data_IF_963075570700
#
_entry.id   IF_963075570700
#
_cell.length_a   1.000
_cell.length_b   1.000
_cell.length_c   1.000
_cell.angle_alpha   90.00
_cell.angle_beta   90.00
_cell.angle_gamma   90.00
#
_symmetry.space_group_name_H-M   'P 1'
#
loop_
_entity.id
_entity.type
_entity.pdbx_description
1 polymer ?
#
# COMPACT_ATOMS: atom_id res chain seq x y z
N UNK A 1 -13.56 105.04 -1.90
CA UNK A 1 -14.26 104.02 -1.39
C UNK A 1 -13.02 102.84 -2.69
N UNK A 2 -12.09 102.16 -2.29
CA UNK A 2 -11.55 101.44 -2.85
C UNK A 2 -11.17 101.24 -4.02
N UNK A 3 -9.48 101.54 -4.63
CA UNK A 3 -8.89 101.29 -5.64
C UNK A 3 -8.11 99.96 -5.14
N UNK A 4 -7.71 99.00 -6.33
CA UNK A 4 -6.47 98.38 -6.35
C UNK A 4 -6.82 97.29 -7.54
N UNK A 5 -5.96 97.51 -8.78
CA UNK A 5 -4.99 97.07 -9.52
C UNK A 5 -4.49 95.59 -9.51
N UNK A 6 -4.33 95.35 -10.64
CA UNK A 6 -4.01 94.38 -11.93
C UNK A 6 -2.24 93.71 -10.74
N UNK A 7 -1.88 92.63 -10.90
CA UNK A 7 -0.59 92.38 -10.66
C UNK A 7 -0.16 90.53 -11.13
N UNK A 8 1.17 90.43 -12.08
CA UNK A 8 1.04 89.26 -12.51
C UNK A 8 1.06 88.33 -11.74
N UNK A 9 1.10 86.53 -12.18
CA UNK A 9 1.49 85.63 -11.62
C UNK A 9 2.59 85.36 -12.31
N UNK A 10 3.72 84.86 -11.32
CA UNK A 10 5.10 84.73 -11.81
C UNK A 10 5.14 82.72 -11.78
N UNK A 11 5.83 81.95 -12.47
CA UNK A 11 5.96 81.20 -12.45
C UNK A 11 7.10 80.68 -11.70
N UNK A 12 6.81 79.21 -10.95
CA UNK A 12 7.80 78.88 -9.99
C UNK A 12 7.64 77.22 -10.69
N UNK A 13 8.50 76.80 -10.95
CA UNK A 13 9.16 75.53 -12.00
C UNK A 13 9.55 74.56 -10.21
N UNK A 14 8.85 74.19 -9.37
CA UNK A 14 9.59 73.09 -8.55
C UNK A 14 9.96 71.75 -8.96
N UNK A 15 11.44 71.27 -9.38
CA UNK A 15 11.76 70.34 -9.31
C UNK A 15 11.89 69.53 -7.76
N UNK A 16 10.46 68.49 -8.17
CA UNK A 16 10.41 67.30 -6.72
C UNK A 16 11.41 65.97 -7.44
N UNK A 17 12.61 65.45 -7.18
CA UNK A 17 13.47 64.37 -7.27
C UNK A 17 12.42 63.41 -6.56
N UNK A 18 11.31 62.60 -7.52
CA UNK A 18 11.11 61.16 -7.04
C UNK A 18 11.77 60.36 -7.11
N UNK A 19 12.39 60.14 -5.98
CA UNK A 19 13.30 58.90 -5.64
C UNK A 19 12.16 57.66 -5.65
N UNK A 20 12.13 56.69 -7.12
CA UNK A 20 11.42 55.89 -7.30
C UNK A 20 12.34 54.81 -6.44
N UNK A 21 12.48 54.37 -5.11
CA UNK A 21 12.94 52.84 -4.70
C UNK A 21 11.71 51.92 -4.90
N UNK A 22 12.30 51.57 -6.06
CA UNK A 22 11.50 49.74 -6.55
C UNK A 22 11.47 49.68 -5.43
N UNK A 23 10.98 49.09 -4.77
CA UNK A 23 11.14 47.93 -3.69
C UNK A 23 10.61 46.63 -4.29
N UNK A 24 11.45 46.02 -4.75
CA UNK A 24 11.89 44.85 -5.35
C UNK A 24 11.36 43.83 -4.34
N UNK A 25 9.98 43.21 -4.32
CA UNK A 25 9.58 41.87 -3.28
C UNK A 25 10.90 41.50 -2.87
N UNK A 26 11.35 41.50 -1.83
CA UNK A 26 12.35 40.78 -1.37
C UNK A 26 11.61 39.21 -0.76
N UNK A 27 12.38 38.28 -1.92
CA UNK A 27 11.74 36.64 -1.90
C UNK A 27 11.25 36.83 -0.19
N UNK A 28 9.70 36.42 -0.38
CA UNK A 28 9.54 35.79 1.08
C UNK A 28 9.94 34.82 1.51
N UNK A 29 10.64 34.32 2.62
CA UNK A 29 11.14 33.78 3.20
C UNK A 29 9.54 32.49 3.54
N UNK A 30 9.84 31.89 3.27
CA UNK A 30 8.53 30.74 4.01
C UNK A 30 8.57 30.34 4.64
N UNK A 31 7.37 30.86 5.87
CA UNK A 31 7.50 29.61 7.44
C UNK A 31 7.81 28.07 7.32
N UNK A 32 8.41 27.49 8.41
CA UNK A 32 8.43 26.37 8.10
C UNK A 32 6.68 25.79 7.53
N UNK A 33 5.92 25.59 8.22
CA UNK A 33 4.31 25.73 8.06
C UNK A 33 3.87 26.08 6.62
N UNK A 34 4.16 26.86 6.37
CA UNK A 34 4.35 27.42 5.00
C UNK A 34 5.05 26.09 3.67
N UNK A 35 6.46 26.21 3.83
CA UNK A 35 7.12 25.45 3.26
C UNK A 35 6.37 23.49 3.08
N UNK A 36 6.37 23.38 4.62
CA UNK A 36 5.25 21.61 4.83
C UNK A 36 4.57 21.33 3.79
N UNK A 37 3.93 22.87 4.05
CA UNK A 37 1.91 22.85 3.42
C UNK A 37 2.38 22.97 1.75
N UNK A 38 3.16 23.57 1.35
CA UNK A 38 3.30 23.70 -0.16
C UNK A 38 4.06 22.28 -0.65
N UNK A 39 5.31 21.53 -0.09
CA UNK A 39 5.62 20.63 -0.39
C UNK A 39 4.66 19.50 -0.67
N UNK A 40 3.90 19.30 0.55
CA UNK A 40 3.14 18.36 0.83
C UNK A 40 1.49 18.42 -0.74
N UNK A 41 1.16 19.64 -0.70
CA UNK A 41 0.04 19.94 -1.72
C UNK A 41 0.82 19.51 -3.17
N UNK A 42 2.36 20.28 -3.18
CA UNK A 42 2.55 20.22 -5.05
C UNK A 42 3.67 19.56 -5.09
N UNK A 43 4.70 19.04 -4.63
CA UNK A 43 5.69 17.95 -4.72
C UNK A 43 5.34 16.77 -5.24
N UNK A 44 5.17 16.32 -6.48
CA UNK A 44 4.53 15.12 -6.97
C UNK A 44 5.84 14.03 -7.09
N UNK A 45 5.59 12.71 -6.37
CA UNK A 45 6.59 11.77 -6.37
C UNK A 45 6.10 10.69 -7.45
N UNK A 46 7.25 10.41 -8.00
CA UNK A 46 6.88 9.13 -8.95
C UNK A 46 8.23 8.45 -8.84
N UNK A 47 8.05 6.72 -8.53
CA UNK A 47 8.88 5.63 -8.53
C UNK A 47 9.07 5.42 -10.25
N UNK A 48 10.39 4.95 -10.42
CA UNK A 48 10.20 3.90 -11.67
C UNK A 48 12.15 2.91 -11.37
N UNK A 49 11.23 1.40 -11.32
CA UNK A 49 12.40 0.23 -10.97
C UNK A 49 13.31 0.32 -12.20
N UNK A 50 14.13 0.20 -12.23
CA UNK A 50 14.86 0.54 -13.66
C UNK A 50 16.00 -0.57 -13.83
N UNK A 51 16.22 -1.62 -12.66
CA UNK A 51 17.01 -2.90 -12.38
C UNK A 51 16.28 -3.64 -11.19
N UNK A 52 16.31 -4.96 -11.24
CA UNK A 52 16.07 -5.68 -10.20
C UNK A 52 17.50 -6.66 -10.02
N UNK A 53 18.70 -6.32 -11.38
CA UNK A 53 19.12 -7.32 -11.36
C UNK A 53 20.77 -6.57 -11.39
N UNK A 54 20.63 -5.84 -10.10
CA UNK A 54 22.37 -4.96 -10.10
C UNK A 54 23.28 -5.41 -10.57
N UNK A 55 23.52 -6.23 -9.12
CA UNK A 55 24.93 -7.44 -9.35
C UNK A 55 24.81 -7.79 -10.81
N UNK A 56 23.90 -7.98 -11.65
CA UNK A 56 24.11 -9.13 -13.21
C UNK A 56 24.71 -7.65 -13.69
N UNK A 57 24.33 -6.68 -14.04
CA UNK A 57 24.57 -5.41 -14.67
C UNK A 57 25.70 -3.98 -14.44
N UNK A 58 26.62 -4.71 -13.05
CA UNK A 58 27.41 -4.71 -12.91
C UNK A 58 28.12 -3.09 -11.75
N UNK A 59 26.70 -3.64 -10.86
CA UNK A 59 26.91 -2.80 -10.00
C UNK A 59 27.48 -3.40 -8.54
N UNK A 60 28.56 -2.62 -7.81
CA UNK A 60 29.07 -3.47 -6.93
C UNK A 60 28.27 -3.32 -5.65
N UNK A 61 27.53 -3.91 -5.63
CA UNK A 61 26.32 -3.95 -5.09
C UNK A 61 26.87 -4.87 -3.27
N UNK A 62 27.72 -5.74 -2.98
CA UNK A 62 28.74 -6.68 -2.32
C UNK A 62 29.83 -4.81 -1.33
N UNK A 63 29.99 -3.82 -2.38
CA UNK A 63 31.04 -2.84 -1.68
C UNK A 63 30.00 -1.68 -1.08
N UNK A 64 28.35 -2.00 -1.25
CA UNK A 64 27.70 -1.31 -0.62
C UNK A 64 26.91 -2.21 0.75
N UNK A 65 28.06 -3.11 1.04
CA UNK A 65 27.05 -4.07 1.81
C UNK A 65 25.56 -4.36 1.81
N UNK A 66 24.85 -4.67 0.31
CA UNK A 66 23.82 -5.44 0.51
C UNK A 66 23.87 -6.33 0.32
N UNK A 67 22.84 -7.42 1.61
CA UNK A 67 23.02 -8.88 1.40
C UNK A 67 23.24 -9.75 0.57
N UNK A 68 24.00 -10.74 0.59
CA UNK A 68 24.08 -11.44 -0.91
C UNK A 68 24.39 -10.95 -1.80
N UNK A 69 24.90 -9.44 -1.91
CA UNK A 69 25.43 -8.51 -3.07
C UNK A 69 24.30 -8.52 -4.05
N UNK A 70 22.90 -8.76 -3.50
CA UNK A 70 22.06 -8.07 -3.93
C UNK A 70 21.76 -6.64 -4.05
N UNK A 71 21.02 -5.86 -4.93
CA UNK A 71 20.57 -4.89 -4.92
C UNK A 71 19.97 -4.11 -6.17
N UNK A 72 18.63 -3.47 -6.10
CA UNK A 72 18.20 -2.87 -7.07
C UNK A 72 18.35 -1.23 -7.40
N UNK A 73 18.02 -0.84 -8.52
CA UNK A 73 18.01 0.66 -9.07
C UNK A 73 17.16 1.31 -9.37
N UNK A 74 16.60 2.05 -8.76
CA UNK A 74 14.91 2.75 -8.50
C UNK A 74 15.24 4.07 -8.47
N UNK A 75 15.00 4.96 -9.98
CA UNK A 75 14.89 6.13 -10.03
C UNK A 75 13.23 6.88 -9.11
N UNK A 76 13.50 7.60 -8.15
CA UNK A 76 12.71 9.17 -7.29
C UNK A 76 12.51 9.89 -8.22
N UNK A 77 11.61 10.04 -8.69
CA UNK A 77 11.21 11.29 -9.61
C UNK A 77 10.57 12.13 -8.24
N UNK A 78 11.14 13.84 -7.99
CA UNK A 78 10.13 15.04 -7.75
C UNK A 78 9.83 15.73 -8.50
N UNK A 79 8.42 16.26 -8.65
CA UNK A 79 8.19 17.21 -9.20
C UNK A 79 7.79 18.27 -8.70
N UNK A 80 8.17 19.61 -8.67
CA UNK A 80 7.03 20.68 -8.14
C UNK A 80 6.48 21.44 -8.48
N UNK A 81 4.82 20.44 -8.81
CA UNK A 81 3.86 21.71 -9.23
C UNK A 81 3.40 23.02 -8.64
N UNK A 82 4.36 23.54 -7.93
CA UNK A 82 3.72 24.90 -7.00
C UNK A 82 4.99 25.78 -6.91
N UNK A 83 5.16 26.71 -6.49
CA UNK A 83 6.01 27.92 -6.10
C UNK A 83 7.70 27.25 -5.77
N UNK A 84 8.47 27.92 -6.25
CA UNK A 84 10.02 27.71 -6.00
C UNK A 84 9.98 27.50 -4.52
N UNK A 85 10.70 26.66 -4.04
CA UNK A 85 11.09 26.01 -2.40
C UNK A 85 12.23 26.05 -2.70
N UNK A 86 13.30 27.52 -1.78
CA UNK A 86 14.69 27.24 -1.78
C UNK A 86 14.96 27.47 -0.44
N UNK A 87 13.88 27.06 0.89
CA UNK A 87 13.96 26.48 2.27
C UNK A 87 14.74 25.07 2.52
N UNK A 88 16.33 24.79 2.95
CA UNK A 88 16.94 23.50 3.41
C UNK A 88 16.33 22.96 4.39
N UNK A 89 15.71 23.86 5.60
CA UNK A 89 15.33 22.46 6.45
C UNK A 89 14.02 22.09 6.68
N UNK A 90 13.91 20.91 5.69
CA UNK A 90 12.72 20.46 5.69
C UNK A 90 13.60 18.76 5.17
N UNK A 91 11.98 17.97 5.68
CA UNK A 91 12.57 16.16 5.63
C UNK A 91 11.62 15.44 4.94
N UNK A 92 11.43 14.56 4.27
CA UNK A 92 9.99 13.69 3.78
C UNK A 92 10.41 12.47 4.49
N UNK A 93 9.60 12.20 5.33
CA UNK A 93 9.80 10.82 5.85
C UNK A 93 8.66 10.13 4.83
N UNK A 94 9.69 8.70 4.83
CA UNK A 94 8.68 7.55 4.00
C UNK A 94 8.97 6.32 4.46
N UNK A 95 8.48 4.77 4.23
CA UNK A 95 9.08 3.97 4.64
C UNK A 95 9.08 2.95 3.55
N UNK A 96 9.95 2.17 2.87
CA UNK A 96 10.70 1.10 2.99
C UNK A 96 11.09 0.23 3.29
N UNK A 97 10.56 -0.91 2.36
CA UNK A 97 10.85 -2.21 3.20
C UNK A 97 11.84 -2.80 2.45
N UNK A 98 13.12 -2.43 2.16
CA UNK A 98 14.26 -2.30 1.57
C UNK A 98 14.99 -0.85 2.25
N UNK A 99 16.46 -1.40 2.95
CA UNK A 99 17.47 -0.02 3.17
C UNK A 99 17.86 0.22 1.69
N UNK A 100 17.91 1.57 2.11
CA UNK A 100 18.38 2.12 0.99
C UNK A 100 19.96 2.79 1.10
N UNK A 101 20.62 2.09 0.69
CA UNK A 101 21.98 1.45 0.26
C UNK A 101 22.87 2.80 0.30
N UNK A 102 22.33 3.50 -1.40
CA UNK A 102 23.30 4.85 -1.96
C UNK A 102 22.38 5.40 -2.38
N UNK A 103 22.50 6.87 -2.61
CA UNK A 103 21.65 7.68 -3.32
C UNK A 103 22.83 8.58 -4.21
N UNK A 104 22.51 8.48 -5.95
CA UNK A 104 22.98 8.91 -6.78
C UNK A 104 22.77 9.87 -6.93
N UNK A 105 22.60 10.98 -6.55
CA UNK A 105 22.33 12.92 -6.35
C UNK A 105 23.14 13.33 -5.15
N UNK A 106 23.34 14.19 -5.38
CA UNK A 106 24.15 14.52 -4.37
C UNK A 106 23.84 16.49 -3.33
N UNK A 107 22.89 16.45 -4.41
CA UNK A 107 21.36 17.28 -3.41
C UNK A 107 21.03 16.57 -2.42
N UNK A 108 21.01 15.79 -2.56
CA UNK A 108 19.95 14.67 -1.35
C UNK A 108 20.89 13.94 -0.36
N UNK A 109 20.31 13.42 0.08
CA UNK A 109 20.36 11.87 1.17
C UNK A 109 19.12 11.60 1.86
N UNK A 110 19.50 10.51 2.13
CA UNK A 110 18.73 9.65 2.46
C UNK A 110 19.09 8.73 3.94
N UNK A 111 18.39 8.88 5.19
CA UNK A 111 18.77 8.18 6.08
C UNK A 111 18.16 7.04 6.73
N UNK A 112 18.18 5.94 7.37
CA UNK A 112 17.28 5.38 7.89
C UNK A 112 17.09 5.35 8.88
N UNK A 113 16.36 5.67 9.43
CA UNK A 113 15.61 5.87 11.31
C UNK A 113 14.95 4.73 11.82
N UNK A 114 14.00 4.19 12.13
CA UNK A 114 14.14 2.42 12.43
C UNK A 114 13.04 1.75 11.77
N UNK A 115 13.33 0.43 11.26
CA UNK A 115 12.49 -0.32 10.87
C UNK A 115 12.33 0.08 9.42
N UNK A 116 10.87 0.65 9.00
CA UNK A 116 10.91 0.84 7.26
C UNK A 116 10.88 2.36 7.49
N UNK A 117 11.23 3.16 8.47
CA UNK A 117 10.89 4.30 8.32
C UNK A 117 12.22 5.04 7.63
N UNK A 118 12.46 5.58 6.71
CA UNK A 118 13.76 6.71 6.61
C UNK A 118 12.97 8.06 6.06
N UNK A 119 13.86 9.11 6.22
CA UNK A 119 13.94 10.37 5.43
C UNK A 119 14.60 10.42 3.62
N UNK A 120 14.20 11.65 3.55
CA UNK A 120 14.79 12.29 2.57
C UNK A 120 14.99 13.49 2.64
N UNK A 121 15.91 14.75 2.97
CA UNK A 121 16.28 15.86 3.24
C UNK A 121 17.39 16.06 2.30
N UNK A 122 17.38 17.61 1.75
CA UNK A 122 18.48 18.64 1.14
C UNK A 122 20.01 18.39 2.20
N UNK A 123 20.54 18.40 0.95
CA UNK A 123 22.01 18.40 1.32
C UNK A 123 22.62 19.87 1.15
N UNK A 124 23.93 20.77 1.81
CA UNK A 124 24.39 21.51 1.68
C UNK A 124 24.65 22.00 -0.12
N UNK A 125 24.40 21.23 -0.78
CA UNK A 125 24.37 21.00 -2.38
C UNK A 125 23.16 21.87 -3.17
N UNK A 126 21.82 22.04 -2.53
CA UNK A 126 20.65 21.66 -2.62
C UNK A 126 20.80 23.17 -3.00
N UNK A 127 20.19 23.29 -4.68
CA UNK A 127 19.88 24.25 -5.04
C UNK A 127 18.38 25.31 -4.49
N UNK A 128 17.54 24.53 -3.76
CA UNK A 128 15.90 24.84 -4.27
C UNK A 128 15.54 24.02 -5.47
N UNK A 129 14.31 23.86 -5.14
CA UNK A 129 13.02 23.20 -6.07
C UNK A 129 12.63 24.67 -6.70
N UNK A 130 13.00 25.29 -8.31
CA UNK A 130 12.45 25.79 -9.21
C UNK A 130 10.70 25.47 -9.42
N UNK A 131 9.67 26.15 -9.42
CA UNK A 131 8.56 25.75 -9.95
C UNK A 131 8.49 25.33 -11.46
N UNK A 132 7.83 24.04 -11.32
CA UNK A 132 7.73 23.33 -12.46
C UNK A 132 9.09 21.98 -12.64
N UNK A 133 10.50 22.53 -11.37
CA UNK A 133 11.38 21.45 -11.85
C UNK A 133 10.51 19.96 -11.55
N UNK A 134 11.63 19.51 -12.43
CA UNK A 134 11.71 18.12 -12.16
C UNK A 134 13.31 17.59 -11.76
N UNK A 135 13.18 16.61 -10.76
CA UNK A 135 14.65 16.39 -10.39
C UNK A 135 14.37 14.26 -10.24
N UNK A 136 15.64 13.97 -10.87
CA UNK A 136 15.92 12.83 -10.97
C UNK A 136 16.50 12.48 -9.79
N UNK A 137 16.51 10.98 -8.63
CA UNK A 137 17.22 10.98 -7.90
C UNK A 137 17.23 9.42 -8.10
N UNK A 138 18.29 8.85 -8.78
CA UNK A 138 18.51 7.27 -8.49
C UNK A 138 19.00 7.05 -7.21
N UNK A 139 18.43 5.90 -6.92
CA UNK A 139 19.11 5.14 -5.10
C UNK A 139 19.27 3.67 -5.82
N UNK A 140 20.45 3.50 -4.94
CA UNK A 140 20.71 1.65 -4.84
C UNK A 140 19.69 0.95 -3.80
N UNK A 141 18.94 0.44 -3.53
CA UNK A 141 17.87 0.11 -2.41
C UNK A 141 18.62 -1.67 -2.26
N UNK A 142 18.74 -2.43 -1.23
CA UNK A 142 19.02 -3.99 -0.42
C UNK A 142 17.63 -4.63 -1.44
N UNK A 143 18.51 -5.83 -1.84
CA UNK A 143 17.89 -6.60 -2.42
C UNK A 143 16.68 -6.19 -3.76
N UNK A 144 15.73 -6.47 -4.46
CA UNK A 144 14.80 -6.32 -5.42
C UNK A 144 13.75 -5.78 -4.90
N UNK A 145 13.17 -5.31 -5.81
CA UNK A 145 11.27 -5.09 -5.92
C UNK A 145 10.61 -5.41 -6.69
N UNK A 146 9.88 -6.61 -6.77
CA UNK A 146 9.31 -7.14 -7.58
C UNK A 146 8.02 -6.75 -7.88
N UNK A 147 7.27 -6.35 -7.12
CA UNK A 147 5.84 -5.67 -6.88
C UNK A 147 5.68 -4.65 -6.64
N UNK A 148 4.72 -4.41 -7.23
CA UNK A 148 4.47 -2.80 -7.47
C UNK A 148 4.16 -2.49 -5.51
N UNK A 149 3.56 -3.05 -4.87
CA UNK A 149 2.99 -3.02 -3.67
C UNK A 149 4.24 -3.21 -2.61
N UNK A 150 5.68 -3.46 -3.13
CA UNK A 150 7.06 -2.87 -2.30
C UNK A 150 6.82 -1.92 -1.73
N UNK A 151 6.59 -0.66 -2.83
CA UNK A 151 6.08 0.81 -2.63
C UNK A 151 5.21 1.52 -1.76
N UNK A 152 5.50 1.91 -0.36
CA UNK A 152 4.55 2.25 0.49
C UNK A 152 3.89 3.53 0.70
N UNK A 153 2.70 3.99 0.37
CA UNK A 153 2.23 5.41 0.37
C UNK A 153 2.97 6.04 1.20
N UNK A 154 2.21 7.53 1.60
CA UNK A 154 1.58 8.44 2.44
C UNK A 154 3.11 8.94 3.31
N UNK A 155 4.33 8.97 2.34
CA UNK A 155 5.04 9.93 2.86
C UNK A 155 4.87 11.30 3.10
N UNK A 156 5.24 11.91 4.16
CA UNK A 156 5.12 12.92 4.60
C UNK A 156 6.61 14.06 4.74
N UNK A 157 6.27 15.49 5.03
CA UNK A 157 7.07 16.34 4.99
C UNK A 157 7.01 17.10 6.04
N UNK A 158 7.75 17.42 6.68
CA UNK A 158 8.59 18.21 8.07
C UNK A 158 9.58 19.14 7.78
N UNK A 159 8.98 20.77 7.41
CA UNK A 159 10.16 21.83 7.61
C UNK A 159 9.98 22.09 8.99
N UNK A 160 11.82 21.99 9.12
CA UNK A 160 11.43 23.06 10.64
C UNK A 160 10.42 22.84 11.90
N UNK A 161 10.21 23.78 12.91
CA UNK A 161 9.21 23.02 13.86
C UNK A 161 7.74 23.16 13.13
N UNK A 162 7.73 22.81 11.57
CA UNK A 162 5.97 22.20 11.43
C UNK A 162 5.46 21.12 11.70
N UNK A 163 4.08 21.23 11.77
CA UNK A 163 3.11 19.99 11.81
C UNK A 163 3.29 19.60 10.61
N UNK A 164 3.79 17.91 10.63
CA UNK A 164 3.64 16.91 9.46
C UNK A 164 2.21 17.04 8.61
N UNK A 165 2.87 17.06 7.35
CA UNK A 165 1.73 17.33 6.20
C UNK A 165 2.18 15.75 5.41
N UNK A 166 1.24 15.28 4.60
CA UNK A 166 1.07 13.78 3.98
C UNK A 166 1.35 14.65 2.71
N UNK A 167 2.16 14.14 1.88
CA UNK A 167 2.09 14.09 0.33
C UNK A 167 1.14 13.56 -0.51
N UNK A 168 0.59 14.76 -0.88
CA UNK A 168 -0.66 14.50 -1.22
C UNK A 168 -0.70 13.38 -2.80
N UNK A 169 0.65 13.09 -3.40
CA UNK A 169 0.78 12.51 -4.74
C UNK A 169 0.84 11.21 -4.10
N UNK A 170 1.22 11.08 -2.99
CA UNK A 170 1.35 9.52 -2.28
C UNK A 170 0.18 9.29 -1.15
N UNK A 171 -1.06 9.57 -0.95
CA UNK A 171 -1.95 9.17 -0.22
C UNK A 171 -3.04 9.12 -0.89
N UNK A 172 -2.58 7.41 -1.42
CA UNK A 172 -3.06 6.56 -2.24
C UNK A 172 -3.09 5.30 -2.08
N UNK A 173 -4.09 4.36 -2.08
CA UNK A 173 -3.87 2.90 -1.42
C UNK A 173 -3.22 2.01 -2.99
N UNK A 174 -3.91 2.79 -4.06
CA UNK A 174 -2.83 1.96 -5.41
C UNK A 174 -1.87 2.24 -5.94
N UNK A 175 -0.83 1.71 -5.88
CA UNK A 175 0.66 1.86 -6.23
C UNK A 175 0.54 2.40 -7.69
N UNK A 176 0.20 2.41 -8.21
CA UNK A 176 -0.52 3.41 -10.09
C UNK A 176 -0.20 4.72 -10.08
N UNK A 177 -1.40 5.33 -8.66
CA UNK A 177 -0.86 6.54 -8.54
C UNK A 177 0.67 7.19 -8.46
N UNK A 178 1.90 6.79 -8.21
CA UNK A 178 2.94 7.26 -8.09
C UNK A 178 4.22 5.89 -8.27
N UNK A 179 3.63 5.50 -9.02
CA UNK A 179 4.70 4.43 -9.48
C UNK A 179 4.77 3.75 -11.01
N UNK A 180 5.61 3.99 -11.87
CA UNK A 180 5.26 3.72 -13.47
C UNK A 180 5.65 1.84 -13.26
N UNK A 181 4.90 0.96 -14.01
CA UNK A 181 4.61 0.18 -14.41
C UNK A 181 6.09 -0.65 -14.17
N UNK A 182 6.23 -1.55 -13.48
CA UNK A 182 7.16 -2.94 -13.66
C UNK A 182 7.35 -2.88 -14.88
N UNK A 183 8.28 -3.28 -15.37
CA UNK A 183 8.32 -3.58 -17.41
C UNK A 183 9.50 -4.24 -17.53
N UNK A 184 9.60 -5.15 -18.77
CA UNK A 184 10.20 -6.43 -18.76
C UNK A 184 10.44 -7.17 -17.86
N UNK A 185 11.55 -7.61 -18.10
CA UNK A 185 12.17 -8.61 -16.69
C UNK A 185 12.53 -8.25 -15.26
N UNK A 186 11.71 -6.74 -15.16
CA UNK A 186 12.11 -6.31 -14.00
C UNK A 186 11.28 -7.46 -12.54
N UNK A 187 9.92 -8.04 -12.82
CA UNK A 187 9.37 -9.09 -12.19
C UNK A 187 10.14 -10.45 -11.80
N UNK A 188 11.15 -10.30 -12.85
CA UNK A 188 11.98 -11.81 -11.82
C UNK A 188 13.23 -11.37 -11.15
N UNK A 189 13.15 -12.27 -9.98
CA UNK A 189 14.32 -12.12 -9.03
C UNK A 189 15.57 -12.16 -9.56
N UNK A 190 15.89 -12.77 -10.38
CA UNK A 190 17.44 -13.21 -11.18
C UNK A 190 17.20 -13.13 -12.56
N UNK A 191 17.73 -13.15 -13.27
CA UNK A 191 17.54 -13.22 -14.89
C UNK A 191 17.29 -14.56 -14.99
N UNK A 192 17.86 -15.53 -14.49
CA UNK A 192 17.73 -17.33 -14.45
C UNK A 192 15.84 -17.47 -13.64
N UNK A 193 15.21 -16.42 -13.28
CA UNK A 193 13.96 -16.77 -12.43
C UNK A 193 13.22 -17.56 -13.57
N UNK A 194 12.70 -19.15 -13.11
CA UNK A 194 11.79 -19.66 -13.85
C UNK A 194 10.19 -19.51 -13.57
N UNK A 195 10.32 -18.65 -13.14
CA UNK A 195 8.26 -18.43 -12.69
C UNK A 195 7.91 -17.81 -13.95
N UNK A 196 6.60 -17.96 -13.99
CA UNK A 196 5.84 -17.85 -14.94
C UNK A 196 5.33 -16.44 -14.81
N UNK A 197 4.87 -15.48 -15.28
CA UNK A 197 4.33 -14.14 -15.04
C UNK A 197 2.71 -14.56 -15.64
N UNK A 198 1.82 -14.48 -14.15
CA UNK A 198 0.63 -14.34 -14.63
C UNK A 198 -0.05 -13.47 -15.49
N UNK A 199 0.28 -13.87 -16.54
CA UNK A 199 -1.10 -13.14 -17.31
C UNK A 199 -2.40 -13.34 -17.68
N UNK A 200 -3.25 -12.65 -18.38
CA UNK A 200 -4.23 -13.67 -18.97
C UNK A 200 -4.05 -14.61 -19.68
N UNK A 201 -3.08 -14.66 -20.59
CA UNK A 201 -2.70 -16.14 -21.31
C UNK A 201 -2.08 -17.54 -20.55
N UNK A 202 -1.34 -16.58 -19.71
CA UNK A 202 -0.70 -18.06 -19.00
C UNK A 202 -1.36 -18.44 -17.76
N UNK A 203 -2.22 -17.72 -17.31
CA UNK A 203 -3.50 -18.28 -16.31
C UNK A 203 -4.12 -18.86 -17.37
N UNK A 204 -4.73 -18.25 -18.16
CA UNK A 204 -5.85 -19.40 -18.96
C UNK A 204 -5.06 -20.94 -19.37
N UNK A 205 -3.78 -20.75 -19.70
CA UNK A 205 -2.44 -21.96 -20.03
C UNK A 205 -2.73 -22.94 -18.95
N UNK A 206 -2.27 -21.99 -17.88
CA UNK A 206 -2.58 -23.15 -16.41
C UNK A 206 -3.70 -23.61 -15.75
N UNK A 207 -4.56 -22.95 -15.98
CA UNK A 207 -5.63 -23.22 -15.36
C UNK A 207 -7.05 -24.35 -16.37
N UNK A 208 -5.88 -25.04 -17.60
CA UNK A 208 -6.57 -25.65 -18.60
C UNK A 208 -7.02 -26.75 -17.95
N UNK A 209 -6.32 -27.54 -17.09
CA UNK A 209 -6.81 -28.61 -16.66
C UNK A 209 -8.26 -28.38 -15.32
N UNK A 210 -8.53 -27.21 -15.45
CA UNK A 210 -9.53 -26.75 -14.45
C UNK A 210 -10.69 -27.02 -15.15
N UNK A 211 -11.91 -28.06 -14.87
CA UNK A 211 -13.58 -28.19 -15.66
C UNK A 211 -14.10 -28.14 -14.70
N UNK A 212 -15.10 -26.99 -14.83
CA UNK A 212 -16.81 -27.30 -14.32
C UNK A 212 -17.12 -28.74 -13.68
N UNK A 213 -17.38 -28.64 -13.01
CA UNK A 213 -17.78 -30.31 -11.99
C UNK A 213 -19.10 -29.84 -12.35
N UNK A 214 -19.94 -31.07 -12.54
CA UNK A 214 -21.75 -30.82 -12.04
C UNK A 214 -22.16 -30.60 -10.80
N UNK A 215 -23.09 -30.15 -10.58
CA UNK A 215 -23.66 -30.22 -8.97
C UNK A 215 -23.68 -31.29 -8.47
N UNK A 216 -24.46 -32.30 -9.02
CA UNK A 216 -24.74 -33.63 -8.51
C UNK A 216 -23.49 -34.57 -8.35
N UNK A 217 -22.23 -34.26 -8.56
CA UNK A 217 -20.38 -34.90 -8.24
C UNK A 217 -20.66 -34.33 -6.95
N UNK A 218 -20.46 -32.97 -6.94
CA UNK A 218 -20.47 -32.40 -5.43
C UNK A 218 -21.24 -33.13 -4.34
N UNK A 219 -22.88 -33.45 -4.76
CA UNK A 219 -23.54 -34.11 -3.69
C UNK A 219 -22.83 -34.67 -2.89
N UNK A 220 -23.36 -34.24 -1.38
CA UNK A 220 -22.88 -34.74 -0.16
C UNK A 220 -20.92 -34.65 0.34
N UNK A 221 -20.42 -33.51 -0.56
CA UNK A 221 -18.95 -33.43 -0.49
C UNK A 221 -18.87 -32.20 0.94
N UNK A 222 -18.30 -33.08 1.81
CA UNK A 222 -17.57 -32.21 3.33
C UNK A 222 -16.28 -31.77 2.86
N UNK A 223 -16.20 -30.38 3.11
CA UNK A 223 -14.76 -29.74 3.12
C UNK A 223 -14.93 -29.65 5.48
N UNK A 224 -13.10 -29.74 5.67
CA UNK A 224 -12.12 -31.21 4.71
C UNK A 224 -12.88 -32.32 4.83
N UNK A 225 -12.05 -32.96 3.85
CA UNK A 225 -12.77 -34.10 3.14
C UNK A 225 -12.51 -34.86 4.37
N UNK A 226 -13.89 -36.02 4.98
CA UNK A 226 -13.47 -36.82 6.16
C UNK A 226 -12.81 -38.33 5.41
N UNK A 227 -12.22 -39.19 6.85
CA UNK A 227 -11.25 -39.75 6.30
C UNK A 227 -12.32 -41.25 5.56
N UNK A 228 -13.51 -41.14 5.96
CA UNK A 228 -14.60 -41.97 5.21
C UNK A 228 -15.66 -41.65 5.25
N UNK A 229 -16.60 -41.66 3.93
CA UNK A 229 -17.41 -41.50 3.66
C UNK A 229 -18.12 -42.26 2.72
N UNK A 230 -19.85 -42.48 2.99
CA UNK A 230 -20.53 -43.51 2.06
C UNK A 230 -21.76 -42.59 1.94
N UNK A 231 -22.05 -42.28 0.54
CA UNK A 231 -23.25 -41.97 0.46
C UNK A 231 -24.22 -42.57 0.37
N UNK A 232 -25.96 -42.74 0.62
CA UNK A 232 -26.85 -43.35 0.04
C UNK A 232 -27.73 -42.95 -1.42
N UNK A 233 -27.47 -41.93 -1.54
CA UNK A 233 -28.03 -41.23 -2.93
C UNK A 233 -29.44 -40.64 -2.97
N UNK A 234 -29.83 -40.74 -1.18
CA UNK A 234 -30.72 -40.24 -0.72
C UNK A 234 -30.31 -38.58 -0.50
N UNK A 235 -31.69 -37.85 -0.33
CA UNK A 235 -31.48 -36.76 0.17
C UNK A 235 -32.25 -36.00 1.07
N UNK A 236 -31.81 -34.94 1.84
CA UNK A 236 -32.68 -34.21 3.50
C UNK A 236 -33.12 -32.83 2.77
N UNK A 237 -34.02 -32.61 3.48
CA UNK A 237 -34.55 -31.13 3.04
C UNK A 237 -34.43 -30.42 4.43
N UNK A 238 -33.42 -29.58 4.71
CA UNK A 238 -33.41 -28.57 5.36
C UNK A 238 -34.43 -26.97 5.90
N UNK A 239 -35.52 -27.51 4.54
CA UNK A 239 -36.14 -26.21 3.88
C UNK A 239 -37.22 -25.52 5.19
N UNK A 240 -37.33 -26.48 6.28
CA UNK A 240 -38.45 -26.59 7.04
C UNK A 240 -37.63 -26.04 8.24
N UNK A 241 -36.23 -26.24 8.63
CA UNK A 241 -35.33 -26.14 9.81
C UNK A 241 -34.78 -27.07 10.32
N UNK A 242 -33.68 -27.01 11.43
CA UNK A 242 -33.79 -28.41 11.68
C UNK A 242 -33.64 -27.80 13.58
N UNK A 243 -33.75 -29.16 14.30
CA UNK A 243 -34.05 -29.14 15.68
C UNK A 243 -33.03 -30.03 16.46
N UNK A 244 -31.84 -29.03 17.09
CA UNK A 244 -30.85 -29.86 17.96
C UNK A 244 -31.18 -30.14 19.46
N UNK A 245 -30.90 -31.90 19.01
CA UNK A 245 -31.07 -32.71 20.76
C UNK A 245 -29.49 -32.49 21.12
N UNK A 246 -28.96 -31.41 21.68
CA UNK A 246 -27.85 -31.51 22.30
C UNK A 246 -27.68 -31.93 23.40
N UNK A 247 -26.69 -32.80 23.67
CA UNK A 247 -26.16 -33.41 24.47
C UNK A 247 -24.47 -33.68 24.85
N UNK A 248 -23.83 -33.19 24.12
CA UNK A 248 -22.23 -32.89 24.12
C UNK A 248 -21.41 -31.81 24.54
N UNK A 249 -22.42 -30.63 23.62
CA UNK A 249 -21.75 -29.18 23.28
C UNK A 249 -21.97 -28.51 24.57
N UNK A 250 -21.08 -27.41 25.23
CA UNK A 250 -21.23 -26.31 25.61
C UNK A 250 -22.47 -25.53 25.41
N UNK A 251 -23.20 -24.75 26.24
CA UNK A 251 -23.52 -23.50 25.59
C UNK A 251 -23.06 -22.44 24.68
N UNK A 252 -21.58 -22.13 24.85
CA UNK A 252 -21.43 -21.26 24.04
C UNK A 252 -20.54 -21.53 22.62
N UNK A 253 -20.90 -23.06 22.72
CA UNK A 253 -20.58 -24.10 21.36
C UNK A 253 -21.86 -24.23 20.94
N UNK A 254 -22.78 -24.43 21.17
CA UNK A 254 -24.16 -24.37 20.55
C UNK A 254 -24.52 -23.15 20.49
N UNK A 255 -24.30 -22.24 20.42
CA UNK A 255 -24.33 -20.55 20.47
C UNK A 255 -23.54 -20.52 18.78
N UNK A 256 -22.38 -20.93 18.96
CA UNK A 256 -21.72 -20.68 17.65
C UNK A 256 -22.28 -22.09 16.37
N UNK A 257 -22.86 -22.64 17.13
CA UNK A 257 -23.61 -23.36 15.68
C UNK A 257 -24.42 -23.15 15.45
N UNK A 258 -25.63 -22.25 16.51
CA UNK A 258 -26.66 -21.47 15.68
C UNK A 258 -26.49 -19.98 15.09
N UNK A 259 -25.39 -19.84 15.29
CA UNK A 259 -25.18 -18.38 14.39
C UNK A 259 -24.57 -18.74 13.12
N UNK A 260 -24.23 -19.18 13.06
CA UNK A 260 -23.71 -20.62 11.80
C UNK A 260 -24.70 -20.92 11.07
N UNK A 261 -25.81 -21.87 11.24
CA UNK A 261 -27.02 -21.95 10.45
C UNK A 261 -27.89 -21.02 10.37
N UNK A 262 -28.02 -19.85 11.06
CA UNK A 262 -28.78 -18.35 10.53
C UNK A 262 -27.79 -18.01 9.68
N UNK A 263 -26.39 -17.81 9.52
CA UNK A 263 -25.86 -17.31 8.56
C UNK A 263 -25.79 -17.74 6.99
N UNK A 264 -26.39 -19.54 7.37
CA UNK A 264 -26.75 -20.17 6.41
C UNK A 264 -28.23 -20.12 5.48
N UNK A 265 -28.94 -19.68 6.73
CA UNK A 265 -30.57 -19.54 6.22
C UNK A 265 -31.11 -20.49 6.71
N UNK A 266 -30.35 -21.49 7.79
CA UNK A 266 -31.04 -22.47 8.37
C UNK A 266 -31.76 -21.92 9.59
N UNK A 267 -33.12 -22.49 10.20
CA UNK A 267 -33.95 -22.13 10.97
C UNK A 267 -33.61 -23.18 12.08
N UNK A 268 -32.87 -23.30 13.39
CA UNK A 268 -32.43 -24.19 14.68
C UNK A 268 -33.78 -24.34 15.24
N UNK A 269 -34.76 -23.98 15.28
CA UNK A 269 -36.17 -24.10 15.68
C UNK A 269 -37.08 -24.76 14.67
N UNK A 270 -36.60 -25.40 13.37
CA UNK A 270 -37.35 -26.36 12.77
C UNK A 270 -38.04 -27.55 12.69
N UNK A 271 -37.92 -28.88 12.00
CA UNK A 271 -38.67 -29.96 12.16
C UNK A 271 -37.26 -30.70 11.94
N UNK A 272 -36.71 -30.97 11.16
CA UNK A 272 -35.52 -32.19 10.95
C UNK A 272 -34.90 -31.98 12.20
N UNK A 273 -34.85 -33.22 13.06
CA UNK A 273 -34.07 -33.43 14.06
C UNK A 273 -32.23 -33.63 13.83
N UNK A 274 -31.76 -33.10 14.45
CA UNK A 274 -30.07 -33.07 14.91
C UNK A 274 -29.58 -33.69 16.41
N UNK A 275 -29.15 -34.47 16.52
CA UNK A 275 -28.99 -35.42 17.64
C UNK A 275 -27.54 -35.39 17.57
N UNK A 276 -26.75 -34.56 18.93
CA UNK A 276 -24.66 -34.39 19.43
C UNK A 276 -25.28 -34.99 20.60
N UNK A 277 -24.12 -36.26 20.43
CA UNK A 277 -23.33 -36.84 21.59
C UNK A 277 -22.36 -37.26 21.66
N UNK A 278 -21.69 -37.37 22.87
CA UNK A 278 -20.48 -37.21 23.12
C UNK A 278 -20.50 -38.81 23.62
N UNK A 279 -20.13 -39.05 22.78
CA UNK A 279 -19.72 -41.41 23.14
C UNK A 279 -18.09 -41.45 22.47
N UNK A 280 -17.34 -41.48 23.70
CA UNK A 280 -15.91 -42.13 23.27
C UNK A 280 -15.61 -43.38 22.87
N UNK A 281 -16.94 -44.31 23.34
CA UNK A 281 -17.07 -45.47 23.23
C UNK A 281 -17.00 -46.56 21.90
N UNK A 282 -17.44 -45.08 21.27
CA UNK A 282 -17.72 -46.02 19.54
C UNK A 282 -16.69 -45.82 19.07
N UNK A 283 -15.30 -45.43 19.38
CA UNK A 283 -14.03 -44.81 18.11
C UNK A 283 -13.06 -45.86 19.11
N UNK A 284 -12.55 -46.84 17.85
CA UNK A 284 -11.09 -47.73 18.17
C UNK A 284 -9.99 -46.74 18.64
N UNK A 285 -8.99 -47.58 19.45
CA UNK A 285 -7.91 -46.71 20.11
C UNK A 285 -6.68 -45.79 19.13
N UNK A 286 -7.23 -45.97 17.98
CA UNK A 286 -6.40 -44.93 16.85
C UNK A 286 -7.17 -44.10 16.59
N UNK A 287 -8.97 -44.12 16.60
CA UNK A 287 -9.56 -42.91 15.76
C UNK A 287 -10.13 -42.21 16.88
N UNK A 288 -10.01 -42.36 18.24
CA UNK A 288 -10.45 -41.88 19.66
C UNK A 288 -9.36 -40.95 20.03
N UNK A 289 -9.22 -39.60 18.76
CA UNK A 289 -8.52 -38.59 19.18
C UNK A 289 -9.67 -37.46 19.31
N UNK A 290 -9.03 -36.21 19.81
CA UNK A 290 -9.99 -34.87 19.55
C UNK A 290 -9.89 -34.76 18.19
N UNK A 291 -11.65 -33.89 18.03
CA UNK A 291 -12.45 -33.62 16.82
C UNK A 291 -12.94 -35.24 16.24
N UNK A 292 -12.58 -36.45 16.56
CA UNK A 292 -13.07 -37.33 15.64
C UNK A 292 -14.65 -37.04 16.30
N UNK A 293 -15.16 -37.70 14.61
CA UNK A 293 -16.80 -37.32 14.78
C UNK A 293 -17.26 -38.81 13.95
N UNK A 294 -18.14 -39.11 13.97
CA UNK A 294 -19.26 -39.95 13.23
C UNK A 294 -20.30 -39.50 12.90
N UNK A 295 -20.99 -39.17 11.63
CA UNK A 295 -21.69 -38.20 10.97
C UNK A 295 -22.50 -39.17 9.80
N UNK A 296 -24.22 -39.16 10.72
CA UNK A 296 -24.83 -40.12 9.74
C UNK A 296 -26.43 -39.35 9.86
N UNK A 297 -26.28 -39.15 7.88
CA UNK A 297 -27.62 -38.00 7.60
C UNK A 297 -28.32 -39.14 6.88
N UNK A 298 -29.74 -38.91 7.24
CA UNK A 298 -30.79 -40.08 6.91
C UNK A 298 -31.93 -39.06 7.14
N UNK A 299 -33.28 -39.75 6.09
CA UNK A 299 -34.65 -39.02 5.61
C UNK A 299 -34.86 -39.93 7.32
N UNK A 300 -35.61 -38.53 8.54
CA UNK A 300 -36.14 -38.42 9.50
C UNK A 300 -35.35 -38.02 10.57
N UNK A 301 -34.22 -38.53 10.26
CA UNK A 301 -33.23 -37.75 11.57
C UNK A 301 -31.72 -37.86 11.47
N UNK A 302 -30.75 -37.11 11.94
CA UNK A 302 -29.30 -36.91 12.16
C UNK A 302 -28.70 -36.99 13.41
#
# INVERSE_FOLDING_TARGET
MRTFKLSLLASVVALVATGCATNAPSPSVMTDQQVADTLAANLDVNYKVITNHGANEGLECRQLAAEWASCDVINLTLTNNGPAVTNTDWKIYFHSIRMILDVQNDQFKVTHITGDLHTLEPTEKFKGFAAGEKVVIPYIGEYWTLFENDFMPRAYVIAGDSTPKTLQSLDHEDPSAYLDPIDGDNWKRTPTDNNILATAQSRFEKNSDVDLIASETLAGTIVPTPLSTTLTGETVSLAQGIKIDNKALSAAMLDSVVSRMATLGINTNGLYPVKVILDPSRFSKDTKVSGAYQLDVRDGST
#
